data_IF_829711133975
#
_entry.id   IF_829711133975
#
_cell.length_a   1.000
_cell.length_b   1.000
_cell.length_c   1.000
_cell.angle_alpha   90.00
_cell.angle_beta   90.00
_cell.angle_gamma   90.00
#
_symmetry.space_group_name_H-M   'P 1'
#
loop_
_entity.id
_entity.type
_entity.pdbx_description
1 polymer ?
#
# COMPACT_ATOMS: atom_id res chain seq x y z
N UNK A 1 -18.74 6.72 22.87
CA UNK A 1 -19.87 7.71 21.91
C UNK A 1 -20.57 6.92 20.83
N UNK A 2 -21.99 7.15 20.76
CA UNK A 2 -22.99 6.35 19.56
C UNK A 2 -23.17 7.47 18.87
N UNK A 3 -23.47 6.82 18.03
CA UNK A 3 -24.10 7.14 16.43
C UNK A 3 -25.35 6.40 15.69
N UNK A 4 -26.23 7.49 15.81
CA UNK A 4 -27.56 6.79 15.74
C UNK A 4 -27.74 6.88 13.93
N UNK A 5 -27.55 5.95 12.52
CA UNK A 5 -28.49 6.20 11.36
C UNK A 5 -29.41 5.59 11.06
N UNK A 6 -30.36 5.42 11.59
CA UNK A 6 -31.44 4.52 11.53
C UNK A 6 -32.20 5.60 10.50
N UNK A 7 -33.25 4.91 9.65
CA UNK A 7 -34.06 5.12 8.43
C UNK A 7 -33.01 5.75 6.76
N UNK A 8 -31.80 5.63 6.99
CA UNK A 8 -31.05 5.54 5.51
C UNK A 8 -30.30 4.26 4.90
N UNK A 9 -30.81 4.81 3.32
CA UNK A 9 -30.23 3.76 2.61
C UNK A 9 -28.61 4.10 2.20
N UNK A 10 -27.53 3.52 2.08
CA UNK A 10 -26.37 3.44 1.96
C UNK A 10 -26.49 2.12 0.43
N UNK A 11 -26.09 2.81 -0.80
CA UNK A 11 -25.48 1.88 -1.80
C UNK A 11 -24.63 1.38 -2.50
N UNK A 12 -23.71 2.62 -2.20
CA UNK A 12 -22.04 2.77 -2.53
C UNK A 12 -21.51 4.06 -2.52
N UNK A 13 -20.40 4.09 -2.21
CA UNK A 13 -19.44 5.23 -2.39
C UNK A 13 -17.71 5.47 -1.84
N UNK A 14 -17.10 5.75 -3.28
CA UNK A 14 -15.57 5.14 -3.11
C UNK A 14 -15.07 6.49 -3.74
N UNK A 15 -13.59 7.12 -2.87
CA UNK A 15 -12.45 7.88 -3.80
C UNK A 15 -11.39 7.21 -3.59
N UNK A 16 -10.86 6.64 -4.58
CA UNK A 16 -9.63 5.92 -4.68
C UNK A 16 -8.16 6.65 -4.55
N UNK A 17 -7.99 6.94 -3.43
CA UNK A 17 -6.63 8.04 -2.94
C UNK A 17 -5.39 6.55 -2.65
N UNK A 18 -5.68 5.62 -3.12
CA UNK A 18 -5.03 4.31 -2.54
C UNK A 18 -4.32 3.61 -3.94
N UNK A 19 -3.17 3.09 -3.92
CA UNK A 19 -2.72 1.95 -4.83
C UNK A 19 -2.82 0.73 -3.93
N UNK A 20 -3.92 -0.54 -4.23
CA UNK A 20 -3.75 -1.64 -3.71
C UNK A 20 -3.02 -2.30 -4.51
N UNK A 21 -2.15 -3.55 -3.70
CA UNK A 21 -2.02 -4.71 -4.76
C UNK A 21 -2.19 -6.04 -3.64
N UNK A 22 -3.25 -6.54 -4.84
CA UNK A 22 -3.91 -8.22 -3.79
C UNK A 22 -2.56 -8.87 -3.68
N UNK A 23 -2.37 -9.95 -3.14
CA UNK A 23 -1.30 -11.05 -3.50
C UNK A 23 -2.43 -12.32 -3.54
N UNK A 24 -1.91 -13.32 -4.25
CA UNK A 24 -2.41 -14.76 -4.32
C UNK A 24 -2.46 -15.47 -2.74
N UNK A 25 -1.34 -15.02 -2.29
CA UNK A 25 -1.41 -15.56 -0.65
C UNK A 25 -2.66 -14.86 0.51
N UNK A 26 -3.40 -13.56 -0.22
CA UNK A 26 -4.28 -13.32 0.68
C UNK A 26 -3.67 -11.48 1.62
N UNK A 27 -2.46 -11.32 1.27
CA UNK A 27 -1.74 -10.08 1.47
C UNK A 27 -2.48 -9.24 0.76
N UNK A 28 -2.82 -7.97 1.27
CA UNK A 28 -2.81 -6.96 0.79
C UNK A 28 -2.20 -5.52 1.35
N UNK A 29 -1.72 -4.97 0.33
CA UNK A 29 -0.29 -3.59 0.37
C UNK A 29 -1.10 -2.82 0.06
N UNK A 30 -1.19 -1.62 0.82
CA UNK A 30 -1.85 -0.16 0.27
C UNK A 30 -0.80 0.83 0.63
N UNK A 31 -0.72 1.71 -0.70
CA UNK A 31 -0.29 2.78 -0.51
C UNK A 31 -0.93 4.05 -0.80
N UNK A 32 -1.10 5.16 0.13
CA UNK A 32 -1.76 6.05 0.40
C UNK A 32 -1.13 7.41 -0.02
N UNK A 33 0.08 7.49 -0.18
CA UNK A 33 0.87 8.67 0.29
C UNK A 33 1.67 8.87 -1.42
N UNK A 34 2.30 9.13 -1.93
CA UNK A 34 3.25 9.61 -3.25
C UNK A 34 4.15 8.24 -3.21
N UNK A 35 4.69 7.68 -4.02
CA UNK A 35 5.39 6.43 -4.30
C UNK A 35 6.22 6.44 -5.91
N UNK A 36 7.25 5.83 -5.61
CA UNK A 36 8.01 5.76 -6.72
C UNK A 36 7.98 4.72 -7.48
N UNK A 37 8.22 4.28 -8.45
CA UNK A 37 8.86 2.84 -9.43
C UNK A 37 9.82 3.05 -9.74
N UNK A 38 10.89 2.64 -9.52
CA UNK A 38 12.53 2.20 -10.05
C UNK A 38 12.23 1.34 -10.68
N UNK A 39 12.86 1.66 -12.02
CA UNK A 39 12.89 0.53 -13.12
C UNK A 39 14.42 0.43 -13.83
N UNK A 40 15.24 -0.15 -14.52
CA UNK A 40 15.98 -0.06 -14.78
C UNK A 40 16.39 0.83 -16.15
N UNK A 41 14.94 1.50 -16.63
CA UNK A 41 14.84 3.03 -17.67
C UNK A 41 14.86 4.15 -16.45
N UNK A 42 15.09 4.43 -15.35
CA UNK A 42 14.81 5.29 -14.45
C UNK A 42 13.64 5.14 -13.43
N UNK A 43 14.04 6.20 -12.60
CA UNK A 43 12.63 6.72 -11.49
C UNK A 43 11.68 7.64 -11.92
N UNK A 44 10.56 7.06 -11.52
CA UNK A 44 9.00 7.94 -11.78
C UNK A 44 8.52 7.82 -10.27
N UNK A 45 7.57 9.32 -10.19
CA UNK A 45 6.91 9.59 -8.89
C UNK A 45 5.66 9.24 -9.44
N UNK A 46 4.59 9.34 -8.44
CA UNK A 46 3.57 9.01 -8.34
C UNK A 46 2.78 9.37 -7.79
N UNK A 47 1.62 9.86 -7.51
CA UNK A 47 0.32 10.19 -6.51
C UNK A 47 -0.44 8.82 -6.35
N UNK A 48 -1.05 8.45 -5.46
CA UNK A 48 -2.33 7.56 -5.43
C UNK A 48 -3.29 7.59 -6.28
N UNK A 49 -2.96 8.68 -7.26
CA UNK A 49 -4.12 9.03 -7.98
C UNK A 49 -5.02 7.78 -9.17
N UNK A 50 -6.66 7.98 -8.89
CA UNK A 50 -7.02 6.54 -9.91
C UNK A 50 -6.13 7.21 -11.31
N UNK A 51 -6.01 8.14 -11.79
CA UNK A 51 -5.62 8.09 -13.17
C UNK A 51 -4.23 7.74 -13.83
N UNK A 52 -3.73 7.11 -12.56
CA UNK A 52 -2.49 6.50 -12.44
C UNK A 52 -2.54 4.76 -13.20
N UNK A 53 -4.21 4.46 -13.31
CA UNK A 53 -4.33 3.15 -12.96
C UNK A 53 -3.85 2.76 -14.70
N UNK A 54 -3.96 3.68 -15.76
CA UNK A 54 -3.76 3.52 -16.85
C UNK A 54 -2.24 3.72 -17.38
N UNK A 55 -0.82 4.05 -16.34
CA UNK A 55 0.06 4.13 -16.84
C UNK A 55 0.82 2.97 -16.45
N UNK A 56 1.41 2.46 -17.62
CA UNK A 56 1.96 1.28 -18.42
C UNK A 56 3.02 0.71 -17.55
N UNK A 57 3.62 1.66 -16.42
CA UNK A 57 4.56 1.04 -14.80
C UNK A 57 3.89 0.45 -14.10
N UNK A 58 2.55 1.38 -14.20
CA UNK A 58 1.89 0.84 -12.72
C UNK A 58 1.12 -0.28 -12.94
N UNK A 59 0.72 -0.87 -14.27
CA UNK A 59 -0.06 -1.61 -14.80
C UNK A 59 0.72 -3.17 -14.31
N UNK A 60 2.47 -2.58 -15.56
CA UNK A 60 3.26 -3.73 -14.81
C UNK A 60 3.27 -4.30 -13.53
N UNK A 61 3.06 -3.59 -12.45
CA UNK A 61 3.31 -4.37 -11.36
C UNK A 61 2.61 -4.88 -10.67
N UNK A 62 1.00 -5.34 -11.60
CA UNK A 62 -0.03 -6.29 -11.45
C UNK A 62 0.06 -7.58 -12.21
N UNK A 63 1.34 -7.60 -13.13
CA UNK A 63 1.86 -8.83 -14.19
C UNK A 63 2.88 -9.65 -13.25
N UNK A 64 3.19 -9.26 -11.92
CA UNK A 64 4.76 -9.45 -11.71
C UNK A 64 4.45 -10.67 -10.23
N UNK A 65 5.29 -11.53 -10.11
CA UNK A 65 5.42 -11.71 -8.42
C UNK A 65 6.21 -10.83 -8.30
N UNK A 66 5.71 -10.62 -6.69
CA UNK A 66 6.86 -9.96 -5.81
C UNK A 66 7.86 -11.19 -5.07
N UNK A 67 8.98 -10.68 -5.69
CA UNK A 67 10.68 -11.05 -4.94
C UNK A 67 10.54 -11.18 -3.49
N UNK A 68 10.32 -9.65 -3.07
CA UNK A 68 10.56 -9.30 -1.51
C UNK A 68 9.73 -8.11 -1.26
N UNK A 69 9.37 -7.85 -0.11
CA UNK A 69 9.15 -6.52 0.44
C UNK A 69 9.66 -6.46 1.91
N UNK A 70 10.01 -5.26 2.07
CA UNK A 70 10.93 -5.00 3.11
C UNK A 70 10.34 -3.35 3.57
N UNK A 71 9.89 -3.66 4.84
CA UNK A 71 9.69 -2.38 5.55
C UNK A 71 10.69 -2.06 6.17
N UNK A 72 11.70 -0.68 5.95
CA UNK A 72 12.80 -0.46 7.09
C UNK A 72 11.96 0.25 8.21
N UNK A 73 12.72 0.09 9.24
CA UNK A 73 12.69 1.45 11.09
C UNK A 73 12.10 2.49 10.86
N UNK A 74 12.65 3.10 9.12
CA UNK A 74 12.22 4.41 8.92
C UNK A 74 10.95 4.79 8.33
N UNK A 75 10.45 3.48 7.89
CA UNK A 75 8.90 3.53 7.70
C UNK A 75 8.89 3.54 5.82
N UNK A 76 9.86 3.37 5.77
CA UNK A 76 10.15 3.25 3.98
C UNK A 76 9.87 1.50 3.95
N UNK A 77 8.70 1.70 2.46
CA UNK A 77 8.47 0.55 2.04
C UNK A 77 9.18 0.16 0.60
N UNK A 78 9.78 -0.72 0.70
CA UNK A 78 10.10 -1.64 -1.02
C UNK A 78 9.32 -2.74 -1.40
N UNK A 79 9.20 -2.54 -2.29
CA UNK A 79 8.49 -4.22 -2.97
C UNK A 79 8.99 -4.07 -4.29
N UNK A 80 9.42 -5.20 -4.27
CA UNK A 80 10.53 -5.64 -5.36
C UNK A 80 9.98 -6.69 -5.96
N UNK A 81 10.60 -6.38 -7.62
CA UNK A 81 9.65 -7.50 -8.44
C UNK A 81 10.98 -7.88 -9.51
N UNK A 82 10.51 -8.42 -10.30
CA UNK A 82 11.58 -9.26 -11.45
C UNK A 82 12.34 -7.92 -12.26
N UNK A 83 13.39 -8.56 -13.09
CA UNK A 83 14.10 -7.30 -13.65
C UNK A 83 14.66 -5.92 -13.12
N UNK A 84 14.84 -5.94 -11.69
CA UNK A 84 15.37 -4.47 -11.55
C UNK A 84 14.14 -3.74 -10.81
N UNK A 85 12.98 -4.25 -11.50
CA UNK A 85 12.02 -2.90 -11.04
C UNK A 85 11.61 -2.90 -9.46
N UNK A 86 11.31 -1.98 -9.02
CA UNK A 86 10.99 -1.77 -7.60
C UNK A 86 9.93 -0.72 -7.31
N UNK A 87 8.45 -0.81 -6.27
CA UNK A 87 7.87 -0.08 -6.16
C UNK A 87 8.32 0.58 -4.76
N UNK A 88 8.29 2.03 -4.30
CA UNK A 88 9.39 2.29 -3.45
C UNK A 88 8.13 3.20 -2.44
N UNK A 89 7.61 3.46 -1.21
CA UNK A 89 6.57 4.20 -0.16
C UNK A 89 7.67 4.79 0.72
N UNK A 90 7.75 6.31 0.77
CA UNK A 90 8.13 6.98 1.59
C UNK A 90 7.15 7.42 2.70
N UNK A 91 8.12 7.18 3.78
CA UNK A 91 6.40 8.11 5.28
C UNK A 91 6.07 9.06 4.93
N UNK A 92 5.25 9.44 5.76
CA UNK A 92 4.85 11.19 5.66
C UNK A 92 5.06 11.27 7.06
N UNK A 93 5.05 12.46 7.28
CA UNK A 93 5.19 13.33 8.26
C UNK A 93 3.72 13.87 9.09
N UNK A 94 2.64 13.47 8.51
CA UNK A 94 1.79 14.19 8.24
C UNK A 94 0.44 12.82 8.60
N UNK A 95 0.80 11.96 8.10
CA UNK A 95 -0.47 11.07 7.31
C UNK A 95 0.38 9.39 6.97
N UNK A 96 -0.60 8.32 7.72
CA UNK A 96 -0.15 6.88 7.30
C UNK A 96 0.46 6.66 5.58
N UNK A 97 1.11 6.28 5.49
CA UNK A 97 1.87 6.61 4.07
C UNK A 97 1.58 4.95 3.65
N UNK A 98 1.70 4.10 3.75
CA UNK A 98 1.21 3.15 3.92
C UNK A 98 1.01 1.96 4.40
N UNK A 99 0.49 0.81 4.26
CA UNK A 99 0.03 -0.45 5.18
C UNK A 99 0.05 -1.81 4.88
N UNK A 100 0.44 -2.88 5.07
CA UNK A 100 0.30 -4.18 4.67
C UNK A 100 -0.63 -5.07 5.70
N UNK A 101 -1.39 -5.62 4.95
CA UNK A 101 -2.58 -6.49 5.75
C UNK A 101 -2.34 -7.88 5.39
N UNK A 102 -2.34 -8.81 6.26
CA UNK A 102 -2.30 -10.89 5.86
C UNK A 102 -3.12 -11.48 6.16
N UNK A 103 -3.23 -12.54 5.91
CA UNK A 103 -3.91 -13.86 6.35
C UNK A 103 -3.60 -13.79 8.14
N UNK A 104 -4.29 -14.10 8.71
CA UNK A 104 -4.56 -14.24 10.45
C UNK A 104 -4.33 -12.74 11.09
N UNK A 105 -5.00 -11.81 10.79
CA UNK A 105 -5.52 -10.44 11.32
C UNK A 105 -3.70 -9.89 10.72
N UNK A 106 -2.76 -9.94 10.87
CA UNK A 106 -1.43 -9.54 10.26
C UNK A 106 -1.39 -8.38 9.83
N UNK A 107 -0.84 -7.17 10.29
CA UNK A 107 -1.34 -5.94 9.57
C UNK A 107 0.12 -5.00 10.53
N UNK A 108 0.35 -4.19 9.44
CA UNK A 108 1.72 -3.85 9.34
C UNK A 108 1.40 -2.61 8.64
N UNK A 109 1.16 -0.79 10.04
CA UNK A 109 1.36 0.10 9.51
C UNK A 109 2.29 1.21 9.50
N UNK A 110 2.62 2.19 9.06
CA UNK A 110 3.65 3.22 8.26
C UNK A 110 2.51 4.49 9.47
N UNK A 111 2.77 4.71 10.54
CA UNK A 111 2.48 6.16 11.34
C UNK A 111 2.82 7.40 9.94
N UNK A 112 2.14 8.27 10.89
CA UNK A 112 3.09 9.79 10.36
C UNK A 112 4.21 9.77 11.60
N UNK A 113 5.31 9.95 10.51
CA UNK A 113 6.26 10.35 11.06
C UNK A 113 7.52 9.18 10.69
N UNK A 114 7.17 7.87 9.91
CA UNK A 114 7.48 6.60 9.85
C UNK A 114 7.43 5.46 10.83
N UNK A 115 6.95 6.01 11.79
CA UNK A 115 6.97 4.86 13.28
C UNK A 115 6.20 3.47 12.59
N UNK A 116 6.61 2.21 12.87
CA UNK A 116 6.07 1.01 12.22
C UNK A 116 4.79 0.78 13.25
N UNK A 117 3.59 0.52 13.41
CA UNK A 117 2.61 -0.21 14.08
C UNK A 117 2.87 -1.23 13.67
N UNK A 118 2.45 -2.47 14.65
CA UNK A 118 2.89 -4.14 13.81
C UNK A 118 1.54 -4.75 14.66
N UNK A 119 0.72 -5.73 14.34
CA UNK A 119 -0.44 -6.67 14.76
C UNK A 119 -0.20 -7.66 14.05
N UNK A 120 -0.67 -9.02 14.68
CA UNK A 120 -0.62 -10.17 14.30
C UNK A 120 -1.43 -11.29 15.14
N UNK A 121 -1.75 -12.13 14.45
CA UNK A 121 -3.03 -13.25 15.54
C UNK A 121 -1.40 -13.55 16.47
N UNK A 122 -2.08 -13.59 18.03
CA UNK A 122 -1.26 -14.21 19.05
C UNK A 122 -0.24 -15.38 18.77
N UNK A 123 0.05 -16.45 18.87
CA UNK A 123 0.80 -17.17 18.67
C UNK A 123 0.18 -17.90 19.48
N UNK A 124 -1.27 -18.81 19.34
CA UNK A 124 -1.91 -19.71 20.61
C UNK A 124 -0.81 -20.90 19.89
#
# INVERSE_FOLDING_TARGET
>A
MKLDLRGQTVTAQEFGYTLSLATSGGYEVHIEKDYSICSPQGVRSFSPDPSNVDSEQVRALAERDIVSLVAEESGVLTVAFPDGISLRGEPSDAYEAWNVTGPGGMRVVCMPGGELAKWGAEQE
#
